data_IF_821328118352
#
_entry.id   IF_821328118352
#
_cell.length_a   1.000
_cell.length_b   1.000
_cell.length_c   1.000
_cell.angle_alpha   90.00
_cell.angle_beta   90.00
_cell.angle_gamma   90.00
#
_symmetry.space_group_name_H-M   'P 1'
#
loop_
_entity.id
_entity.type
_entity.pdbx_description
1 polymer ?
#
# COMPACT_ATOMS: atom_id res chain seq x y z
N UNK A 1 10.88 15.09 -9.45
CA UNK A 1 10.55 15.29 -8.58
C UNK A 1 10.47 13.90 -7.65
N UNK A 2 10.83 13.74 -6.16
CA UNK A 2 10.52 12.18 -5.53
C UNK A 2 9.32 12.28 -5.28
N UNK A 3 8.82 10.60 -5.37
CA UNK A 3 7.94 10.57 -5.05
C UNK A 3 7.83 9.33 -3.99
N UNK A 4 7.02 9.04 -3.10
CA UNK A 4 6.80 7.76 -2.34
C UNK A 4 5.74 6.95 -2.75
N UNK A 5 5.98 5.79 -2.70
CA UNK A 5 4.65 4.50 -3.50
C UNK A 5 4.81 3.73 -2.21
N UNK A 6 3.60 3.73 -1.82
CA UNK A 6 3.60 2.18 -0.79
C UNK A 6 2.99 1.69 -1.12
N UNK A 7 3.81 0.39 -1.55
CA UNK A 7 3.44 -0.94 -2.13
C UNK A 7 3.32 -2.18 -0.96
N UNK A 8 2.75 -2.97 -1.24
CA UNK A 8 2.03 -4.30 -0.22
C UNK A 8 1.87 -5.32 -0.95
N UNK A 9 1.79 -5.26 -2.39
CA UNK A 9 1.38 -6.44 -3.20
C UNK A 9 0.19 -6.84 -3.45
N UNK A 10 -0.85 -5.66 -3.05
CA UNK A 10 -1.98 -6.05 -3.28
C UNK A 10 -2.40 -5.72 -4.68
N UNK A 11 -3.81 -5.32 -4.90
CA UNK A 11 -4.26 -5.20 -6.00
C UNK A 11 -4.41 -3.25 -6.32
N UNK A 12 -5.02 -3.46 -5.10
CA UNK A 12 -4.94 -1.20 -5.17
C UNK A 12 -3.42 -1.02 -4.98
N UNK A 13 -2.38 -1.46 -4.34
CA UNK A 13 -0.94 -0.94 -4.57
C UNK A 13 -0.61 -0.85 -6.01
N UNK A 14 -1.04 -1.79 -6.44
CA UNK A 14 -0.64 -2.38 -8.44
C UNK A 14 -0.92 -1.35 -8.99
N UNK A 15 -2.14 -0.61 -8.43
CA UNK A 15 -3.48 -0.11 -9.71
C UNK A 15 -2.30 1.59 -9.00
N UNK A 16 -2.14 1.68 -8.07
CA UNK A 16 -1.39 2.59 -7.28
C UNK A 16 0.00 3.23 -8.15
N UNK A 17 0.35 2.03 -8.29
CA UNK A 17 2.00 2.16 -9.22
C UNK A 17 1.94 2.01 -10.58
N UNK A 18 0.96 1.74 -11.40
CA UNK A 18 0.21 1.54 -12.69
C UNK A 18 -0.58 3.29 -13.10
N UNK A 19 -0.97 3.91 -11.94
CA UNK A 19 -1.52 5.19 -12.20
C UNK A 19 -0.25 6.33 -12.09
N UNK A 20 0.28 6.32 -11.00
CA UNK A 20 1.68 7.01 -10.67
C UNK A 20 2.38 7.45 -12.21
N UNK A 21 2.55 5.77 -12.79
CA UNK A 21 3.55 5.75 -13.80
C UNK A 21 2.99 6.93 -15.03
N UNK A 22 1.71 6.32 -15.26
CA UNK A 22 0.86 7.18 -16.31
C UNK A 22 1.09 8.95 -16.04
N UNK A 23 1.22 9.03 -14.77
CA UNK A 23 0.32 10.34 -14.37
C UNK A 23 1.95 11.47 -14.28
N UNK A 24 3.02 10.64 -13.49
CA UNK A 24 4.30 11.23 -13.10
C UNK A 24 5.37 10.43 -13.99
N UNK A 25 5.55 9.96 -15.29
CA UNK A 25 6.57 9.13 -15.99
C UNK A 25 7.75 10.13 -16.19
N UNK A 26 9.08 9.40 -15.66
CA UNK A 26 10.10 10.12 -15.89
C UNK A 26 10.85 10.55 -14.62
N UNK A 27 9.27 10.74 -13.31
CA UNK A 27 10.41 10.81 -11.63
C UNK A 27 10.28 9.94 -11.15
N UNK A 28 11.52 10.14 -10.28
CA UNK A 28 11.92 9.40 -9.38
C UNK A 28 11.12 8.92 -8.35
N UNK A 29 10.81 7.87 -8.18
CA UNK A 29 10.00 6.96 -7.11
C UNK A 29 10.88 6.17 -5.81
N UNK A 30 10.60 6.30 -4.89
CA UNK A 30 11.06 5.47 -4.11
C UNK A 30 9.49 4.28 -3.68
N UNK A 31 9.72 3.25 -3.93
CA UNK A 31 8.70 2.09 -3.74
C UNK A 31 9.06 1.44 -2.07
N UNK A 32 7.91 1.96 -1.62
CA UNK A 32 8.46 1.34 0.00
C UNK A 32 7.24 0.08 0.10
N UNK A 33 8.30 -0.91 0.76
CA UNK A 33 7.34 -1.83 1.56
C UNK A 33 7.30 -1.88 3.47
N UNK A 34 6.15 -1.44 3.85
CA UNK A 34 6.65 -1.71 5.57
C UNK A 34 6.44 -3.01 5.90
N UNK A 35 6.83 -3.84 7.03
CA UNK A 35 6.58 -4.86 7.73
C UNK A 35 7.08 -4.81 9.22
N UNK A 36 5.73 -5.85 10.19
CA UNK A 36 5.65 -5.88 11.03
C UNK A 36 6.50 -6.30 11.92
N UNK A 37 7.54 -6.02 12.87
CA UNK A 37 8.50 -7.11 13.53
C UNK A 37 7.49 -8.20 14.22
N UNK A 38 8.24 -9.00 14.41
CA UNK A 38 7.86 -10.77 14.90
C UNK A 38 7.25 -10.11 16.92
N UNK A 39 8.42 -9.57 17.19
CA UNK A 39 7.89 -9.31 18.27
C UNK A 39 6.95 -7.77 18.77
N UNK A 40 6.50 -7.15 17.83
CA UNK A 40 5.45 -6.29 18.24
C UNK A 40 4.20 -7.11 17.66
N UNK A 41 4.15 -7.91 16.53
CA UNK A 41 2.91 -8.34 16.37
C UNK A 41 2.70 -9.30 17.40
N UNK A 42 4.04 -10.16 18.33
CA UNK A 42 3.53 -11.41 18.83
C UNK A 42 2.92 -10.31 20.69
N UNK A 43 3.54 -9.06 21.18
CA UNK A 43 2.95 -8.37 21.98
C UNK A 43 1.54 -7.49 21.63
N UNK A 44 0.95 -7.28 20.64
CA UNK A 44 -0.30 -7.33 20.05
C UNK A 44 -1.28 -8.54 20.47
N UNK A 45 -0.80 -9.39 19.79
CA UNK A 45 -1.75 -10.87 19.94
C UNK A 45 -1.85 -11.33 21.08
N UNK A 46 -0.95 -11.18 21.77
CA UNK A 46 -1.13 -11.77 23.59
C UNK A 46 -0.22 -11.02 24.67
N UNK A 47 -1.24 -11.29 25.92
CA UNK A 47 -0.59 -11.09 27.19
C UNK A 47 -0.15 -12.21 27.53
N UNK A 48 1.65 -13.06 27.17
CA UNK A 48 1.84 -14.32 27.39
C UNK A 48 2.83 -15.27 26.89
N UNK A 49 3.94 -14.16 26.46
CA UNK A 49 5.16 -15.28 25.75
C UNK A 49 6.48 -14.42 26.28
N UNK A 50 7.04 -14.68 27.07
CA UNK A 50 8.54 -14.84 27.86
C UNK A 50 9.14 -15.90 27.13
N UNK A 51 8.94 -16.57 26.38
CA UNK A 51 9.46 -17.97 25.92
C UNK A 51 10.55 -17.50 24.82
N UNK A 52 10.21 -16.75 23.64
CA UNK A 52 10.59 -16.59 22.21
C UNK A 52 11.06 -16.18 21.92
N UNK A 53 12.19 -15.15 22.64
CA UNK A 53 12.81 -14.38 22.25
C UNK A 53 14.30 -14.95 21.20
N UNK A 54 14.65 -15.87 21.72
CA UNK A 54 15.64 -16.57 20.19
C UNK A 54 15.15 -17.14 18.91
N UNK A 55 13.83 -17.16 18.95
CA UNK A 55 13.23 -17.68 17.60
C UNK A 55 12.90 -16.23 17.06
N UNK A 56 12.38 -15.58 17.71
CA UNK A 56 12.06 -14.45 16.75
C UNK A 56 13.08 -13.68 15.96
N UNK A 57 14.42 -13.81 15.93
CA UNK A 57 15.43 -13.28 15.66
C UNK A 57 15.51 -13.97 14.17
N UNK A 58 15.02 -15.17 14.30
CA UNK A 58 15.54 -15.38 12.64
C UNK A 58 14.03 -15.62 11.82
N UNK A 59 12.78 -15.58 12.46
CA UNK A 59 12.04 -15.00 11.54
C UNK A 59 11.47 -13.89 11.29
N UNK A 60 12.13 -12.66 11.73
CA UNK A 60 12.53 -11.48 11.63
C UNK A 60 13.13 -11.25 10.09
N UNK A 61 14.37 -11.88 10.11
CA UNK A 61 15.12 -11.90 8.95
C UNK A 61 14.55 -12.46 7.90
N UNK A 62 13.89 -13.73 7.99
CA UNK A 62 13.21 -14.50 7.18
C UNK A 62 11.74 -13.84 6.49
N UNK A 63 10.88 -12.47 7.20
CA UNK A 63 10.39 -11.51 7.10
C UNK A 63 10.84 -10.51 6.19
N UNK A 64 12.19 -10.09 6.70
CA UNK A 64 12.19 -9.14 6.06
C UNK A 64 13.11 -9.48 4.79
N UNK A 65 13.57 -10.28 4.35
CA UNK A 65 13.73 -11.30 3.10
C UNK A 65 12.71 -10.78 2.18
N UNK A 66 11.61 -11.56 2.79
CA UNK A 66 10.58 -11.53 1.95
C UNK A 66 9.84 -10.32 1.41
N UNK A 67 9.75 -9.45 2.28
CA UNK A 67 9.49 -7.57 2.25
C UNK A 67 10.49 -7.45 1.31
N UNK A 68 11.88 -7.41 1.12
CA UNK A 68 12.91 -7.11 0.35
C UNK A 68 12.46 -7.23 -1.12
N UNK A 69 12.05 -8.29 -1.46
CA UNK A 69 11.89 -9.10 -2.41
C UNK A 69 11.05 -8.47 -2.80
N UNK A 70 9.44 -8.19 -2.43
CA UNK A 70 8.04 -7.69 -2.21
C UNK A 70 8.76 -6.19 -3.16
N UNK A 71 9.26 -5.33 -2.32
CA UNK A 71 9.82 -3.98 -2.72
C UNK A 71 10.28 -3.99 -4.23
N UNK A 72 11.18 -5.01 -4.46
CA UNK A 72 11.92 -4.84 -5.25
C UNK A 72 10.71 -5.20 -6.70
N UNK A 73 9.92 -5.68 -6.32
CA UNK A 73 8.95 -6.14 -7.44
C UNK A 73 8.44 -5.11 -7.40
N UNK A 74 7.76 -4.58 -6.74
CA UNK A 74 7.30 -3.17 -6.43
C UNK A 74 8.35 -2.07 -7.59
N UNK A 75 8.75 -1.40 -7.70
CA UNK A 75 10.40 -1.17 -8.10
C UNK A 75 9.75 -1.66 -9.18
N UNK A 76 10.02 -2.51 -9.99
CA UNK A 76 10.39 -3.15 -11.09
C UNK A 76 9.08 -2.62 -11.78
N UNK A 77 7.58 -2.71 -11.23
CA UNK A 77 6.64 -2.54 -11.94
C UNK A 77 6.25 -1.24 -12.20
N UNK A 78 7.06 -0.11 -10.89
CA UNK A 78 7.05 1.04 -11.24
C UNK A 78 7.77 1.42 -12.17
N UNK A 79 9.19 0.78 -12.33
CA UNK A 79 10.12 1.32 -13.69
C UNK A 79 9.62 0.85 -15.06
N UNK A 80 8.64 -0.58 -15.17
CA UNK A 80 8.10 -0.96 -16.13
C UNK A 80 6.91 0.32 -16.52
N UNK A 81 6.19 1.02 -15.62
CA UNK A 81 5.16 1.78 -15.66
C UNK A 81 5.93 3.34 -15.91
N UNK A 82 7.34 3.23 -16.37
CA UNK A 82 8.30 4.70 -16.88
C UNK A 82 8.54 5.68 -15.22
N UNK A 83 8.32 5.05 -14.71
CA UNK A 83 9.39 5.91 -13.48
C UNK A 83 10.93 5.29 -13.19
N UNK A 84 11.29 6.58 -12.29
CA UNK A 84 13.19 6.25 -12.37
C UNK A 84 13.00 5.48 -10.73
N UNK A 85 12.63 4.12 -10.26
CA UNK A 85 12.41 4.04 -9.27
C UNK A 85 13.35 2.78 -8.36
N UNK A 86 13.29 2.96 -7.02
CA UNK A 86 14.45 2.08 -6.19
C UNK A 86 13.65 1.64 -4.83
N UNK A 87 13.49 0.62 -4.72
CA UNK A 87 12.92 0.09 -3.52
C UNK A 87 13.44 0.05 -2.44
N UNK A 88 12.22 0.26 -1.65
CA UNK A 88 12.72 0.40 -0.08
C UNK A 88 12.17 -0.52 0.94
N UNK A 89 12.88 -0.99 2.05
CA UNK A 89 11.84 -1.98 2.93
C UNK A 89 12.13 -1.51 4.05
N UNK A 90 11.46 -1.57 4.75
CA UNK A 90 11.55 -0.83 6.36
C UNK A 90 10.62 -1.56 7.44
N UNK A 91 11.16 -1.88 8.99
CA UNK A 91 10.52 -2.39 9.89
C UNK A 91 9.46 -1.38 10.25
N UNK A 92 7.86 -1.78 10.52
CA UNK A 92 7.48 -0.79 11.20
C UNK A 92 8.03 -0.37 12.22
N UNK A 93 7.71 0.98 12.53
CA UNK A 93 8.14 1.71 14.10
C UNK A 93 7.24 1.65 15.44
N UNK A 94 6.06 1.70 14.63
CA UNK A 94 4.75 2.45 16.08
C UNK A 94 3.42 1.80 15.04
N UNK A 95 3.69 1.90 13.55
CA UNK A 95 2.79 1.43 12.87
C UNK A 95 3.26 1.59 11.24
N UNK A 96 2.49 0.61 10.36
CA UNK A 96 3.25 1.09 8.89
C UNK A 96 2.74 2.33 8.30
N UNK A 97 1.70 3.63 8.96
CA UNK A 97 1.30 4.82 8.44
C UNK A 97 2.39 5.35 9.26
N UNK A 98 2.85 5.22 10.00
CA UNK A 98 3.86 6.07 10.61
C UNK A 98 5.24 6.34 9.56
N UNK A 99 5.59 4.82 9.93
CA UNK A 99 6.90 4.67 9.04
C UNK A 99 6.71 5.28 7.58
N UNK A 100 5.44 5.01 6.85
CA UNK A 100 5.56 5.92 5.34
C UNK A 100 5.69 7.17 5.54
N UNK A 101 4.88 7.37 6.47
CA UNK A 101 5.13 9.71 6.31
C UNK A 101 6.37 9.78 7.23
N UNK A 102 7.37 9.11 7.86
CA UNK A 102 8.49 9.18 8.28
C UNK A 102 9.83 9.22 7.33
N UNK A 103 9.54 8.30 6.44
CA UNK A 103 10.15 7.95 5.18
C UNK A 103 9.63 8.99 4.55
N UNK A 104 8.51 9.50 4.02
CA UNK A 104 8.24 10.49 3.18
C UNK A 104 8.74 11.81 3.45
N UNK A 105 9.24 11.98 4.87
CA UNK A 105 9.82 13.32 5.59
C UNK A 105 11.55 13.08 4.97
N UNK A 106 11.96 12.01 5.72
CA UNK A 106 13.41 11.89 5.27
C UNK A 106 13.94 11.67 4.15
N UNK A 107 13.40 11.52 2.57
CA UNK A 107 13.38 11.66 1.69
C UNK A 107 12.95 12.72 0.66
N UNK A 108 12.84 13.88 1.49
CA UNK A 108 12.08 14.84 0.88
C UNK A 108 11.00 14.40 -0.07
N UNK A 109 9.75 13.32 0.43
CA UNK A 109 8.93 13.30 -0.98
C UNK A 109 8.20 14.08 -1.43
N UNK A 110 7.64 14.35 -2.43
CA UNK A 110 7.07 15.59 -2.44
C UNK A 110 5.51 15.37 -2.48
N UNK A 111 5.14 13.67 -2.97
CA UNK A 111 3.87 13.55 -2.79
C UNK A 111 3.73 12.29 -2.38
N UNK A 112 2.61 11.36 -1.80
CA UNK A 112 2.93 10.06 -1.42
C UNK A 112 1.51 9.44 -2.42
N UNK A 113 1.77 8.45 -3.05
CA UNK A 113 1.08 7.50 -3.71
C UNK A 113 0.91 6.13 -2.91
N UNK A 114 -0.60 5.58 -2.47
CA UNK A 114 -1.24 4.64 -1.41
C UNK A 114 -2.38 4.05 -2.50
N UNK A 115 -2.81 2.66 -2.43
CA UNK A 115 -4.15 2.25 -2.60
C UNK A 115 -5.19 3.01 -1.64
N UNK A 116 -5.94 2.60 -1.98
CA UNK A 116 -7.33 2.86 -0.93
C UNK A 116 -7.54 1.46 -0.09
N UNK A 117 -6.94 0.20 -0.13
CA UNK A 117 -6.79 -0.58 0.41
C UNK A 117 -5.45 -1.36 0.65
N UNK A 118 -5.42 -2.46 1.56
CA UNK A 118 -4.06 -3.51 1.39
C UNK A 118 -4.50 -4.76 1.54
N UNK A 119 -3.44 -5.69 1.65
CA UNK A 119 -4.33 -7.04 1.79
C UNK A 119 -5.25 -7.05 2.95
N UNK A 120 -6.43 -8.21 2.91
CA UNK A 120 -7.32 -8.05 4.06
C UNK A 120 -8.23 -7.39 4.02
N UNK A 121 -8.55 -6.00 3.46
CA UNK A 121 -8.98 -4.87 3.26
C UNK A 121 -10.89 -5.34 3.01
N UNK A 122 -11.76 -5.18 3.90
CA UNK A 122 -12.82 -5.54 4.09
C UNK A 122 -13.53 -4.54 2.57
N UNK A 123 -14.12 -4.95 1.64
CA UNK A 123 -14.90 -4.84 0.33
C UNK A 123 -15.97 -2.99 0.28
N UNK A 124 -16.10 -3.75 1.99
CA UNK A 124 -17.60 -2.22 2.04
C UNK A 124 -16.80 -1.06 2.64
N UNK A 125 -15.51 -0.90 3.00
CA UNK A 125 -15.05 0.32 3.41
C UNK A 125 -14.09 0.77 2.31
N UNK A 126 -14.92 2.17 1.99
CA UNK A 126 -14.00 3.43 0.79
C UNK A 126 -12.65 3.54 1.57
N UNK A 127 -12.03 3.72 2.71
CA UNK A 127 -10.94 3.88 2.55
C UNK A 127 -9.78 2.92 3.62
N UNK A 128 -9.00 2.08 3.68
CA UNK A 128 -8.10 1.42 4.85
C UNK A 128 -7.87 2.51 5.79
N UNK A 129 -7.44 1.82 6.63
CA UNK A 129 -7.32 2.00 7.91
C UNK A 129 -5.51 2.83 7.69
N UNK A 130 -4.85 2.30 7.01
CA UNK A 130 -3.56 2.82 6.60
C UNK A 130 -3.37 3.97 5.75
N UNK A 131 -4.27 4.32 4.78
CA UNK A 131 -4.48 4.85 3.67
C UNK A 131 -5.00 6.60 4.17
N UNK A 132 -5.94 6.51 5.34
CA UNK A 132 -6.93 7.09 6.20
C UNK A 132 -5.64 7.91 6.74
N UNK A 133 -4.76 7.32 7.55
CA UNK A 133 -4.30 7.58 8.52
C UNK A 133 -2.96 8.79 7.67
N UNK A 134 -2.56 7.70 7.02
CA UNK A 134 -1.18 8.35 6.03
C UNK A 134 -1.70 9.94 4.99
N UNK A 135 -3.21 10.34 4.87
CA UNK A 135 -3.94 11.01 4.39
C UNK A 135 -3.90 12.47 5.51
N UNK A 136 -4.28 12.00 6.70
CA UNK A 136 -4.43 12.98 8.14
C UNK A 136 -3.45 13.50 8.38
N UNK A 137 -2.10 12.53 8.66
CA UNK A 137 -0.54 12.97 8.98
C UNK A 137 0.76 13.38 7.87
N UNK A 138 0.43 12.76 6.73
CA UNK A 138 1.75 13.25 5.85
C UNK A 138 2.08 14.48 5.72
N UNK A 139 1.22 15.24 6.00
CA UNK A 139 1.71 17.20 5.82
C UNK A 139 2.35 17.68 4.48
N UNK A 140 1.42 16.93 3.30
CA UNK A 140 2.20 16.63 2.05
C UNK A 140 1.14 16.02 1.29
N UNK A 141 0.92 16.48 -0.33
CA UNK A 141 0.20 15.57 -0.86
C UNK A 141 0.11 14.09 -0.89
N UNK A 142 -1.03 13.64 -0.85
CA UNK A 142 -1.74 12.87 -0.97
C UNK A 142 -2.28 11.91 -1.87
N UNK A 143 -1.78 11.20 -2.82
CA UNK A 143 -2.64 10.21 -4.14
C UNK A 143 -2.99 9.05 -3.64
N UNK A 144 -4.38 8.85 -3.47
CA UNK A 144 -5.04 7.60 -2.98
C UNK A 144 -5.79 7.11 -4.04
N UNK A 145 -5.31 5.73 -4.60
CA UNK A 145 -5.99 4.90 -6.07
C UNK A 145 -6.64 3.85 -5.74
N UNK A 146 -8.05 3.30 -5.94
CA UNK A 146 -8.28 2.52 -6.49
C UNK A 146 -8.21 1.44 -7.20
N UNK A 147 -8.17 -0.15 -6.61
CA UNK A 147 -8.23 -1.08 -7.64
C UNK A 147 -9.31 -0.85 -8.52
N UNK A 148 -8.92 -1.21 -10.35
CA UNK A 148 -10.79 -1.10 -10.85
C UNK A 148 -11.33 -2.51 -10.08
N UNK A 149 -12.93 -1.46 -10.27
CA UNK A 149 -13.52 -2.52 -9.64
C UNK A 149 -13.68 -3.83 -10.61
N UNK A 150 -13.13 -5.36 -9.93
CA UNK A 150 -13.73 -6.15 -11.11
C UNK A 150 -15.03 -6.82 -11.80
N UNK A 151 -16.05 -6.02 -10.93
CA UNK A 151 -17.53 -6.00 -10.87
C UNK A 151 -18.49 -5.04 -11.61
N UNK A 152 -17.64 -4.18 -12.85
CA UNK A 152 -18.44 -2.84 -13.20
C UNK A 152 -19.26 -3.09 -14.35
N UNK A 153 -18.96 -4.45 -14.66
CA UNK A 153 -19.58 -5.27 -16.42
C UNK A 153 -21.74 -5.52 -15.46
N UNK A 154 -21.95 -5.23 -14.84
CA UNK A 154 -23.64 -5.40 -14.56
C UNK A 154 -24.06 -4.48 -13.78
N UNK A 155 -24.53 -3.64 -14.93
CA UNK A 155 -25.90 -2.98 -14.86
C UNK A 155 -26.89 -3.75 -15.75
N UNK A 156 -27.95 -4.13 -15.29
CA UNK A 156 -28.37 -5.24 -15.84
C UNK A 156 -29.25 -3.85 -16.26
N UNK A 157 -29.52 -3.85 -17.93
CA UNK A 157 -30.19 -3.10 -18.63
C UNK A 157 -32.24 -3.13 -17.83
N UNK A 158 -32.37 -2.07 -17.59
CA UNK A 158 -33.68 -1.74 -17.40
C UNK A 158 -34.75 -1.67 -18.36
N UNK A 159 -35.14 -2.73 -18.59
CA UNK A 159 -36.29 -3.05 -20.01
C UNK A 159 -37.20 -1.90 -19.93
N UNK A 160 -37.49 -0.60 -20.64
CA UNK A 160 -38.73 0.51 -20.36
C UNK A 160 -39.88 -0.32 -20.25
N UNK A 161 -40.40 -0.39 -19.24
CA UNK A 161 -42.03 -1.14 -18.92
C UNK A 161 -42.71 -0.67 -20.29
N UNK A 162 -43.38 -1.50 -20.65
CA UNK A 162 -44.32 -1.71 -21.42
C UNK A 162 -45.36 -0.63 -21.05
N UNK A 163 -45.90 0.42 -21.09
CA UNK A 163 -47.20 0.90 -21.06
C UNK A 163 -48.12 -0.09 -21.61
N UNK A 164 -48.80 -0.60 -21.20
CA UNK A 164 -50.05 -1.12 -21.85
C UNK A 164 -51.29 -0.15 -21.57
N UNK A 165 -52.26 0.42 -22.68
CA UNK A 165 -52.92 1.17 -22.22
C UNK A 165 -53.97 0.06 -22.29
N UNK A 166 -55.10 0.64 -21.38
CA UNK A 166 -56.75 0.42 -21.65
C UNK A 166 -57.50 1.07 -20.78
#
# INVERSE_FOLDING_TARGET
MTILIAYDGSDDSKAAIAFAGELLKGESAVVLTVWERAAMASARASVGLMMAIDQLGTEDAAIEGAMRELAEQGADLARQAGLVATPRCDPDSVAVWSTIVDVAEEIDARLIVTGTRGFGGVRSLLLGSTSDRVLHHAGRPVLIVPAPDAASDAVPDAEPGADAVT
#
